data_IF_047245092928
#
_entry.id   IF_047245092928
#
_cell.length_a   1.000
_cell.length_b   1.000
_cell.length_c   1.000
_cell.angle_alpha   90.00
_cell.angle_beta   90.00
_cell.angle_gamma   90.00
#
_symmetry.space_group_name_H-M   'P 1'
#
loop_
_entity.id
_entity.type
_entity.pdbx_description
1 polymer ?
#
# COMPACT_ATOMS: atom_id res chain seq x y z
N UNK A 1 -16.20 -3.56 -18.80
CA UNK A 1 -15.55 -3.88 -17.70
C UNK A 1 -14.32 -4.29 -18.29
N UNK A 2 -13.02 -3.25 -17.72
CA UNK A 2 -12.05 -3.78 -17.86
C UNK A 2 -11.18 -4.96 -17.55
N UNK A 3 -10.53 -5.78 -19.07
CA UNK A 3 -10.08 -6.75 -19.11
C UNK A 3 -8.69 -6.81 -18.36
N UNK A 4 -7.89 -7.82 -17.95
CA UNK A 4 -6.62 -7.81 -16.89
C UNK A 4 -5.57 -7.31 -18.34
N UNK A 5 -5.48 -7.55 -19.89
CA UNK A 5 -4.51 -6.92 -20.22
C UNK A 5 -5.11 -5.59 -20.29
N UNK A 6 -5.67 -4.58 -20.01
CA UNK A 6 -5.87 -3.51 -20.04
C UNK A 6 -5.57 -2.78 -18.39
N UNK A 7 -5.85 -3.25 -17.83
CA UNK A 7 -5.48 -2.95 -16.73
C UNK A 7 -3.95 -2.77 -16.40
N UNK A 8 -3.27 -3.79 -17.15
CA UNK A 8 -1.73 -4.09 -17.02
C UNK A 8 -1.55 -2.54 -17.84
N UNK A 9 -2.12 -2.86 -18.66
CA UNK A 9 -1.72 -1.31 -20.30
C UNK A 9 -1.32 -0.20 -19.33
N UNK A 10 -2.73 0.25 -18.64
CA UNK A 10 -2.98 1.22 -17.81
C UNK A 10 -2.00 1.77 -16.35
N UNK A 11 -1.43 0.65 -15.92
CA UNK A 11 -0.83 0.90 -14.21
C UNK A 11 0.04 0.26 -14.63
N UNK A 12 0.54 -0.37 -15.53
CA UNK A 12 1.86 -0.77 -15.74
C UNK A 12 2.38 -2.31 -15.23
N UNK A 13 3.34 -2.90 -15.60
CA UNK A 13 3.44 -4.53 -15.00
C UNK A 13 3.62 -4.66 -13.72
N UNK A 14 4.45 -3.60 -13.13
CA UNK A 14 5.06 -3.97 -11.71
C UNK A 14 4.26 -3.77 -10.50
N UNK A 15 3.26 -2.65 -11.35
CA UNK A 15 1.60 -2.47 -10.42
C UNK A 15 0.86 -3.08 -10.61
N UNK A 16 0.49 -3.96 -11.51
CA UNK A 16 -0.14 -5.12 -12.18
C UNK A 16 0.34 -6.25 -11.02
N UNK A 17 1.55 -7.01 -11.48
CA UNK A 17 1.99 -8.03 -10.27
C UNK A 17 1.66 -7.58 -9.07
N UNK A 18 2.21 -6.48 -8.52
CA UNK A 18 1.94 -6.01 -6.88
C UNK A 18 0.70 -6.10 -6.60
N UNK A 19 -0.34 -5.22 -7.34
CA UNK A 19 -2.02 -5.54 -7.16
C UNK A 19 -2.75 -6.43 -6.58
N UNK A 20 -2.43 -7.54 -8.16
CA UNK A 20 -3.35 -8.74 -8.83
C UNK A 20 -2.40 -9.54 -8.23
N UNK A 21 -1.21 -9.94 -7.84
CA UNK A 21 -0.23 -10.94 -7.62
C UNK A 21 0.42 -11.39 -6.43
N UNK A 22 -0.17 -10.18 -5.60
CA UNK A 22 1.39 -9.86 -4.64
C UNK A 22 2.40 -9.89 -4.45
N UNK A 23 2.79 -9.48 -6.06
CA UNK A 23 4.58 -9.11 -5.88
C UNK A 23 4.73 -8.18 -4.76
N UNK A 24 6.35 -8.14 -5.17
CA UNK A 24 6.50 -7.48 -4.20
C UNK A 24 7.75 -6.02 -4.84
N UNK A 25 8.12 -4.88 -4.73
CA UNK A 25 8.94 -4.25 -5.39
C UNK A 25 9.98 -4.69 -4.28
N UNK A 26 11.20 -3.84 -4.82
CA UNK A 26 12.56 -3.97 -4.39
C UNK A 26 12.85 -2.81 -3.34
N UNK A 27 13.23 -3.14 -2.15
CA UNK A 27 13.15 -1.70 -0.83
C UNK A 27 13.70 -1.09 -1.22
N UNK A 28 13.73 0.54 -0.66
CA UNK A 28 14.26 1.53 -1.12
C UNK A 28 14.13 1.86 -2.70
N UNK A 29 13.04 1.61 -3.74
CA UNK A 29 13.38 1.59 -4.98
C UNK A 29 11.87 2.38 -5.53
N UNK A 30 10.95 2.15 -4.84
CA UNK A 30 9.88 2.69 -5.05
C UNK A 30 9.33 4.23 -4.96
N UNK A 31 8.81 4.21 -6.05
CA UNK A 31 8.01 6.46 -5.66
C UNK A 31 8.14 7.26 -4.80
N UNK A 32 7.31 6.48 -4.17
CA UNK A 32 7.19 6.79 -2.49
C UNK A 32 7.66 6.95 -1.47
N UNK A 33 9.09 5.70 -1.15
CA UNK A 33 9.75 5.36 -0.25
C UNK A 33 10.37 7.01 0.74
N UNK A 34 10.77 7.72 0.00
CA UNK A 34 11.74 9.02 0.18
C UNK A 34 10.64 10.20 -0.43
N UNK A 35 9.53 10.10 -0.33
CA UNK A 35 8.71 10.99 -0.38
C UNK A 35 7.89 11.70 0.38
N UNK A 36 7.68 12.91 0.45
CA UNK A 36 6.95 13.48 1.52
C UNK A 36 6.19 14.35 1.26
N UNK A 37 5.84 14.71 0.19
CA UNK A 37 4.34 16.05 -0.33
C UNK A 37 3.46 15.84 0.72
N UNK A 38 2.59 16.96 0.79
CA UNK A 38 1.32 16.96 1.37
C UNK A 38 0.64 16.29 0.04
N UNK A 39 -0.83 15.57 0.20
CA UNK A 39 -1.55 15.15 -0.36
C UNK A 39 -2.23 13.69 -0.24
N UNK A 40 -3.15 13.04 -1.27
CA UNK A 40 -3.35 11.93 -0.33
C UNK A 40 -2.53 10.92 -1.52
N UNK A 41 -2.49 9.44 -1.12
CA UNK A 41 -2.54 8.27 -1.73
C UNK A 41 -4.21 7.28 -1.93
N UNK A 42 -3.78 6.91 -3.42
CA UNK A 42 -5.46 5.91 -3.92
C UNK A 42 -4.90 4.89 -4.21
N UNK A 43 -5.65 3.93 -4.16
CA UNK A 43 -4.96 2.60 -5.36
C UNK A 43 -4.95 3.21 -6.30
N UNK A 44 -4.09 2.68 -7.18
CA UNK A 44 -3.90 2.73 -8.56
C UNK A 44 -4.44 2.07 -9.69
N UNK A 45 -5.53 1.30 -9.07
CA UNK A 45 -6.01 0.03 -9.95
C UNK A 45 -7.52 1.25 -10.00
N UNK A 46 -8.72 1.49 -8.57
CA UNK A 46 -9.65 1.96 -8.57
C UNK A 46 -9.57 3.35 -8.01
N UNK A 47 -8.16 4.28 -8.04
CA UNK A 47 -8.73 5.42 -7.73
C UNK A 47 -9.22 5.64 -6.00
N UNK A 48 -9.82 4.76 -5.49
CA UNK A 48 -9.94 4.74 -4.22
C UNK A 48 -8.85 5.24 -2.74
N UNK A 49 -9.47 6.39 -2.05
CA UNK A 49 -8.47 6.90 -1.21
C UNK A 49 -7.87 6.21 -0.26
N UNK A 50 -6.71 6.37 0.01
CA UNK A 50 -6.35 4.86 1.20
C UNK A 50 -5.85 6.01 2.08
N UNK A 51 -4.66 6.82 1.97
CA UNK A 51 -3.75 6.96 3.08
C UNK A 51 -3.50 8.81 3.03
N UNK A 52 -3.34 8.93 3.51
CA UNK A 52 -2.94 10.27 3.49
C UNK A 52 -1.53 10.72 4.11
N UNK A 53 -0.67 11.88 3.69
CA UNK A 53 0.86 12.77 3.92
C UNK A 53 0.78 12.83 5.17
N UNK A 54 -0.59 13.21 5.75
CA UNK A 54 -0.25 13.51 7.29
C UNK A 54 -0.01 12.22 8.15
N UNK A 55 -0.18 10.88 7.63
CA UNK A 55 -0.06 9.54 8.44
C UNK A 55 1.29 8.91 8.09
N UNK A 56 1.97 9.37 7.23
CA UNK A 56 2.89 9.29 6.75
C UNK A 56 4.49 9.08 7.37
N UNK A 57 5.08 8.10 7.89
CA UNK A 57 6.51 8.44 8.34
C UNK A 57 7.67 7.92 7.89
N UNK A 58 8.69 8.21 8.14
CA UNK A 58 9.95 7.20 7.76
C UNK A 58 10.28 6.08 8.47
N UNK A 59 10.15 4.97 8.79
CA UNK A 59 10.11 3.71 9.03
C UNK A 59 11.72 3.23 9.35
N UNK A 60 12.11 3.75 7.96
CA UNK A 60 12.87 2.53 7.70
C UNK A 60 13.04 1.31 6.91
N UNK A 61 11.71 1.07 6.58
CA UNK A 61 11.86 -0.63 5.98
C UNK A 61 11.64 -0.82 4.71
N UNK A 62 12.16 1.04 4.18
CA UNK A 62 12.37 0.17 2.66
C UNK A 62 11.37 0.92 1.54
N UNK A 63 9.71 1.05 2.37
CA UNK A 63 8.37 1.03 1.34
C UNK A 63 7.80 2.30 2.33
N UNK A 64 7.17 3.06 1.41
CA UNK A 64 6.06 4.12 2.62
C UNK A 64 5.49 3.25 3.47
N UNK A 65 5.70 3.94 4.32
CA UNK A 65 4.89 3.53 5.43
C UNK A 65 3.68 4.40 6.36
N UNK A 66 2.83 4.20 6.96
CA UNK A 66 1.67 5.23 7.45
C UNK A 66 1.05 4.55 8.41
N UNK A 67 0.65 5.52 9.61
CA UNK A 67 0.16 4.96 10.55
C UNK A 67 -1.16 4.23 10.98
N UNK A 68 -1.68 4.73 9.99
CA UNK A 68 -3.27 4.39 9.50
C UNK A 68 -3.50 4.33 8.69
N UNK A 69 -4.93 3.91 7.76
CA UNK A 69 -5.79 4.44 6.72
C UNK A 69 -6.48 6.15 7.06
N UNK A 70 -6.84 6.70 6.54
CA UNK A 70 -7.57 7.41 5.92
C UNK A 70 -8.72 7.23 6.76
N UNK A 71 -9.60 6.59 6.63
CA UNK A 71 -10.32 5.66 7.21
C UNK A 71 -10.10 4.38 7.01
N UNK A 72 -10.67 3.88 8.30
CA UNK A 72 -10.35 2.30 8.39
C UNK A 72 -10.56 0.88 7.73
N UNK A 73 -12.39 1.61 7.04
CA UNK A 73 -13.11 0.59 5.99
C UNK A 73 -12.58 0.80 4.64
N UNK A 74 -11.70 1.52 4.34
CA UNK A 74 -10.87 1.51 3.28
C UNK A 74 -10.26 0.46 2.78
N UNK A 75 -9.71 -0.32 3.95
CA UNK A 75 -8.83 -1.03 3.33
C UNK A 75 -9.79 -2.55 4.61
N UNK A 76 -8.70 -3.35 3.88
CA UNK A 76 -9.02 -5.04 4.65
C UNK A 76 -7.94 -5.89 5.13
N UNK A 77 -7.96 -6.61 6.11
CA UNK A 77 -6.99 -7.14 6.66
C UNK A 77 -7.17 -8.99 6.53
N UNK A 78 -5.92 -9.26 6.10
CA UNK A 78 -5.93 -10.68 6.18
C UNK A 78 -4.65 -11.44 6.54
N UNK A 79 -5.25 -12.92 6.73
CA UNK A 79 -3.85 -13.51 7.17
C UNK A 79 -3.29 -13.98 5.81
N UNK A 80 -1.76 -13.81 6.42
CA UNK A 80 -0.43 -13.86 5.13
C UNK A 80 0.02 -14.99 5.65
N UNK A 81 0.44 -16.21 5.93
CA UNK A 81 1.45 -17.17 6.46
C UNK A 81 2.23 -17.56 5.25
N UNK A 82 2.51 -16.80 4.09
CA UNK A 82 3.26 -17.24 2.97
C UNK A 82 4.84 -17.18 3.55
N UNK A 83 5.58 -18.05 2.83
CA UNK A 83 7.36 -17.73 3.32
C UNK A 83 7.64 -18.47 4.60
N UNK A 84 6.99 -19.19 5.45
CA UNK A 84 6.74 -19.13 7.22
C UNK A 84 6.51 -18.30 7.95
N UNK A 85 6.05 -16.98 7.28
CA UNK A 85 5.79 -15.53 8.10
C UNK A 85 4.51 -15.94 8.34
N UNK A 86 4.78 -15.32 9.68
CA UNK A 86 2.68 -14.83 9.98
C UNK A 86 2.84 -13.27 9.76
N UNK A 87 2.00 -13.03 9.14
CA UNK A 87 1.85 -11.46 8.33
C UNK A 87 0.45 -10.53 8.49
N UNK A 88 0.33 -9.89 8.99
CA UNK A 88 -1.28 -9.19 8.14
C UNK A 88 -1.19 -8.35 6.82
N UNK A 89 -1.98 -9.35 5.64
CA UNK A 89 -1.89 -8.83 4.55
C UNK A 89 -2.93 -7.59 4.24
N UNK A 90 -2.55 -6.52 3.87
CA UNK A 90 -3.32 -5.23 3.52
C UNK A 90 -3.83 -5.36 2.21
N UNK A 91 -5.33 -4.87 1.94
CA UNK A 91 -5.99 -4.96 1.08
C UNK A 91 -6.72 -3.88 0.45
N UNK A 92 -6.83 -3.11 -0.20
CA UNK A 92 -7.85 -1.78 -0.67
C UNK A 92 -9.39 -2.70 -0.64
N UNK A 93 -10.39 -1.97 -0.29
CA UNK A 93 -11.44 -3.08 0.19
C UNK A 93 -12.47 -2.99 -1.25
N UNK A 94 -12.54 -1.89 -2.09
CA UNK A 94 -13.65 -1.96 -3.24
C UNK A 94 -12.73 -3.04 -3.94
N UNK A 95 -11.30 -2.66 -4.94
CA UNK A 95 -10.47 -3.42 -5.87
C UNK A 95 -10.42 -4.63 -5.28
N UNK A 96 -9.58 -4.74 -4.00
CA UNK A 96 -9.47 -5.99 -3.07
C UNK A 96 -7.52 -6.16 -3.76
N UNK A 97 -7.28 -4.63 -3.94
CA UNK A 97 -5.39 -4.85 -4.21
C UNK A 97 -4.87 -5.15 -3.66
N UNK A 98 -3.75 -5.65 -3.64
CA UNK A 98 -2.70 -6.11 -2.13
C UNK A 98 -2.07 -4.79 -2.59
N UNK A 99 -2.05 -4.29 -1.61
CA UNK A 99 -1.61 -2.65 -0.92
C UNK A 99 0.22 -3.43 -0.06
N UNK A 100 0.16 -4.22 0.47
CA UNK A 100 1.39 -4.70 1.57
C UNK A 100 1.06 -5.23 2.80
N UNK A 101 1.26 -4.82 3.79
CA UNK A 101 1.36 -5.38 5.41
C UNK A 101 1.22 -4.54 6.56
N UNK A 102 0.38 -4.88 7.47
CA UNK A 102 0.32 -4.17 8.63
C UNK A 102 1.10 -4.91 9.54
N UNK A 103 2.20 -3.69 10.86
CA UNK A 103 2.66 -4.67 11.71
C UNK A 103 2.35 -3.58 12.91
N UNK A 104 2.96 -4.46 14.34
CA UNK A 104 2.56 -3.59 15.13
C UNK A 104 3.77 -2.93 15.64
N UNK A 105 4.70 -2.61 15.12
CA UNK A 105 5.67 -1.57 15.26
C UNK A 105 6.08 -0.41 15.34
N UNK A 106 4.97 0.23 14.62
CA UNK A 106 4.65 1.68 14.67
C UNK A 106 4.88 2.63 15.48
N UNK A 107 4.27 4.01 15.17
CA UNK A 107 4.91 4.66 16.74
C UNK A 107 3.68 4.64 17.49
N UNK A 108 3.80 4.07 19.05
CA UNK A 108 3.05 4.55 19.81
C UNK A 108 2.05 5.43 19.88
N UNK A 109 2.62 6.58 19.80
CA UNK A 109 1.75 8.29 20.15
C UNK A 109 0.67 8.20 18.53
N UNK A 110 0.65 7.30 17.75
CA UNK A 110 -0.19 7.15 16.41
C UNK A 110 -0.89 5.79 16.11
N UNK A 111 -0.84 5.26 17.39
CA UNK A 111 -1.76 3.79 17.40
C UNK A 111 -0.72 2.80 17.09
N UNK A 112 0.11 2.88 17.19
CA UNK A 112 1.26 1.58 17.57
C UNK A 112 1.31 0.61 15.95
N UNK A 113 0.76 1.03 15.06
CA UNK A 113 0.38 0.52 13.91
C UNK A 113 1.40 0.92 12.65
N UNK A 114 2.31 0.22 11.67
CA UNK A 114 2.42 0.60 10.71
C UNK A 114 2.39 0.33 9.46
N UNK A 115 1.40 0.62 8.86
CA UNK A 115 1.34 0.12 7.60
C UNK A 115 2.41 0.87 6.54
N UNK A 116 3.13 -1.01 5.87
CA UNK A 116 3.81 -1.00 5.18
C UNK A 116 3.52 -1.39 3.92
N UNK A 117 3.48 -0.47 2.71
CA UNK A 117 2.45 0.00 1.77
C UNK A 117 3.76 0.00 0.32
N UNK A 118 3.50 -0.70 -0.73
CA UNK A 118 4.10 -0.87 -1.96
C UNK A 118 3.85 0.50 -2.84
N UNK A 119 4.88 0.94 -3.29
CA UNK A 119 4.71 2.41 -3.79
C UNK A 119 3.33 1.92 -5.45
N UNK A 120 4.34 0.52 -5.74
CA UNK A 120 3.23 0.07 -6.48
C UNK A 120 2.17 -0.04 -6.74
N UNK A 121 1.51 0.15 -5.68
CA UNK A 121 -0.15 -0.08 -5.60
C UNK A 121 -0.33 1.28 -5.37
N UNK A 122 0.11 2.37 -5.33
CA UNK A 122 -0.27 3.31 -5.09
C UNK A 122 0.11 4.89 -6.14
N UNK A 123 -0.75 5.62 -5.88
CA UNK A 123 -1.00 6.73 -6.76
C UNK A 123 -1.20 8.30 -5.66
N UNK A 124 -0.54 9.11 -6.17
CA UNK A 124 0.06 9.89 -4.91
C UNK A 124 -0.96 11.47 -6.29
N UNK A 125 -1.71 12.16 -5.54
CA UNK A 125 -2.84 13.45 -5.21
C UNK A 125 -2.29 14.01 -4.81
N UNK A 126 -1.93 15.65 -5.40
CA UNK A 126 -1.66 16.41 -4.34
C UNK A 126 -2.74 17.39 -3.58
#
# INVERSE_FOLDING_TARGET
METSDELKQRIGDLSYEVTQHAATESPFTGEYDNFFEKGIYVDIVSGEVLFSSLDKFNSGCGWPAFSKPIENRMVTNHDDSSYGMRRVEVKSREAGSHLGHVFSDGPKEAGGLRYCIKSAALKFIP
#
